data_IF_426035707653
#
_entry.id   IF_426035707653
#
_cell.length_a   1.000
_cell.length_b   1.000
_cell.length_c   1.000
_cell.angle_alpha   90.00
_cell.angle_beta   90.00
_cell.angle_gamma   90.00
#
_symmetry.space_group_name_H-M   'P 1'
#
loop_
_entity.id
_entity.type
_entity.pdbx_description
1 polymer ?
#
# COMPACT_ATOMS: atom_id res chain seq x y z
N UNK A 1 32.58 44.36 21.94
CA UNK A 1 31.24 44.69 22.80
C UNK A 1 30.11 44.11 21.80
N UNK A 2 29.68 44.25 20.91
CA UNK A 2 28.79 44.28 20.08
C UNK A 2 28.02 43.22 19.08
N UNK A 3 29.13 42.25 19.26
CA UNK A 3 28.55 40.87 18.85
C UNK A 3 27.82 40.19 19.63
N UNK A 4 28.14 40.18 21.17
CA UNK A 4 27.54 39.58 21.91
C UNK A 4 26.04 39.78 22.78
N UNK A 5 25.84 41.47 22.30
CA UNK A 5 24.74 41.14 22.33
C UNK A 5 23.54 41.01 21.61
N UNK A 6 24.01 41.04 20.16
CA UNK A 6 23.20 40.32 18.79
C UNK A 6 23.23 38.77 19.25
N UNK A 7 24.03 38.33 20.03
CA UNK A 7 23.49 36.80 19.96
C UNK A 7 22.44 36.32 21.22
N UNK A 8 23.07 37.43 21.82
CA UNK A 8 22.06 36.79 23.05
C UNK A 8 20.36 37.42 22.99
N UNK A 9 20.21 38.89 22.12
CA UNK A 9 19.26 39.03 21.43
C UNK A 9 18.25 38.29 20.60
N UNK A 10 19.16 37.11 19.70
CA UNK A 10 18.83 36.00 19.01
C UNK A 10 18.12 34.98 19.95
N UNK A 11 19.20 34.51 21.07
CA UNK A 11 18.74 33.64 21.55
C UNK A 11 17.45 33.76 22.30
N UNK A 12 17.22 35.19 22.87
CA UNK A 12 15.70 35.27 23.41
C UNK A 12 14.69 35.44 22.67
N UNK A 13 14.74 35.80 21.38
CA UNK A 13 13.64 35.55 20.52
C UNK A 13 13.27 34.11 19.96
N UNK A 14 14.17 33.28 20.14
CA UNK A 14 14.06 31.95 20.07
C UNK A 14 13.61 30.86 21.21
N UNK A 15 13.22 31.71 22.42
CA UNK A 15 12.93 30.97 23.27
C UNK A 15 11.64 31.20 24.25
N UNK A 16 10.80 32.30 23.66
CA UNK A 16 9.65 32.62 23.39
C UNK A 16 8.78 31.77 22.75
N UNK A 17 8.09 30.87 23.05
CA UNK A 17 7.23 29.90 22.58
C UNK A 17 6.06 30.69 21.54
N UNK A 18 5.98 30.32 20.36
CA UNK A 18 5.59 31.03 19.76
C UNK A 18 4.01 30.50 19.64
N UNK A 19 3.56 30.93 20.66
CA UNK A 19 2.04 31.05 20.68
C UNK A 19 1.21 31.48 19.48
N UNK A 20 0.72 30.80 19.02
CA UNK A 20 -0.09 30.71 17.51
C UNK A 20 -0.02 32.16 17.33
N UNK A 21 0.13 32.73 16.38
CA UNK A 21 -0.46 33.76 16.39
C UNK A 21 -2.20 34.26 16.05
N UNK A 22 -2.57 33.45 15.64
CA UNK A 22 -3.72 33.24 16.06
C UNK A 22 -4.36 33.44 17.37
N UNK A 23 -4.33 33.12 18.46
CA UNK A 23 -3.89 33.55 19.92
C UNK A 23 -3.58 35.61 19.84
N UNK A 24 -3.22 35.83 19.52
CA UNK A 24 -2.74 37.10 19.97
C UNK A 24 -3.64 38.32 19.85
N UNK A 25 -4.45 38.48 21.42
CA UNK A 25 -5.61 39.94 21.69
C UNK A 25 -5.61 40.53 20.61
N UNK A 26 -4.88 41.01 19.42
CA UNK A 26 -4.67 41.75 18.68
C UNK A 26 -5.63 41.48 17.18
N UNK A 27 -5.98 40.25 17.15
CA UNK A 27 -6.77 39.39 16.17
C UNK A 27 -8.11 39.08 16.41
N UNK A 28 -8.51 40.16 16.82
CA UNK A 28 -10.35 40.32 17.11
C UNK A 28 -11.07 40.08 15.97
N UNK A 29 -10.58 39.23 14.63
CA UNK A 29 -11.16 38.28 13.33
C UNK A 29 -11.69 36.80 13.87
N UNK A 30 -10.78 36.30 14.33
CA UNK A 30 -10.46 35.04 14.19
C UNK A 30 -10.67 34.18 15.53
N UNK A 31 -11.91 34.03 16.32
CA UNK A 31 -12.12 33.32 17.40
C UNK A 31 -11.97 31.64 16.98
N UNK A 32 -10.86 31.26 16.73
CA UNK A 32 -10.98 29.48 16.76
C UNK A 32 -11.30 28.67 17.44
N UNK A 33 -12.34 28.47 17.61
CA UNK A 33 -13.59 27.62 18.26
C UNK A 33 -12.47 26.86 18.75
N UNK A 34 -12.26 26.31 20.07
CA UNK A 34 -11.95 24.87 20.36
C UNK A 34 -12.12 23.76 19.43
N UNK A 35 -11.31 22.75 18.80
CA UNK A 35 -12.43 21.89 18.17
C UNK A 35 -13.09 20.70 19.02
N UNK A 36 -13.95 19.64 18.93
CA UNK A 36 -14.39 18.71 19.57
C UNK A 36 -13.18 17.98 20.13
N UNK A 37 -13.33 17.52 21.11
CA UNK A 37 -12.09 16.30 21.06
C UNK A 37 -12.18 15.44 20.54
N UNK A 38 -11.60 14.85 19.52
CA UNK A 38 -11.33 13.77 19.07
C UNK A 38 -11.68 12.60 19.31
N UNK A 39 -12.55 11.20 19.09
CA UNK A 39 -12.63 10.31 19.39
C UNK A 39 -11.61 9.65 19.49
N UNK A 40 -11.28 8.64 20.34
CA UNK A 40 -10.24 8.09 20.04
C UNK A 40 -9.64 6.94 19.02
N UNK A 41 -8.54 7.58 18.55
CA UNK A 41 -8.74 6.74 17.22
C UNK A 41 -8.90 5.43 17.15
N UNK A 42 -9.52 4.37 17.89
CA UNK A 42 -9.72 3.05 17.72
C UNK A 42 -10.70 2.86 19.26
N UNK A 43 -12.07 2.21 18.26
CA UNK A 43 -12.84 2.31 19.12
C UNK A 43 -12.60 1.04 20.09
N UNK A 44 -12.54 1.07 21.42
CA UNK A 44 -11.96 -0.08 22.80
C UNK A 44 -12.78 -1.61 22.38
N UNK A 45 -13.98 -0.98 22.02
CA UNK A 45 -15.13 -2.33 21.97
C UNK A 45 -14.62 -2.74 20.68
N UNK A 46 -13.98 -2.17 19.50
CA UNK A 46 -13.50 -3.35 18.03
C UNK A 46 -12.32 -3.34 18.12
N UNK A 47 -11.92 -2.92 18.94
CA UNK A 47 -9.90 -3.59 19.32
C UNK A 47 -10.35 -5.00 19.87
N UNK A 48 -11.31 -5.09 21.27
CA UNK A 48 -11.51 -6.45 21.98
C UNK A 48 -12.04 -7.30 21.09
N UNK A 49 -12.90 -6.95 19.99
CA UNK A 49 -13.77 -8.21 19.57
C UNK A 49 -12.28 -8.46 18.24
N UNK A 50 -11.66 -7.61 17.64
CA UNK A 50 -10.50 -8.24 16.91
C UNK A 50 -9.66 -8.96 17.61
N UNK A 51 -9.15 -8.78 18.83
CA UNK A 51 -8.11 -9.60 19.86
C UNK A 51 -8.47 -11.13 19.76
N UNK A 52 -10.02 -11.22 19.49
CA UNK A 52 -10.49 -12.16 19.68
C UNK A 52 -10.81 -12.94 18.26
N UNK A 53 -10.73 -12.22 17.31
CA UNK A 53 -10.57 -13.13 16.26
C UNK A 53 -9.53 -13.63 15.40
N UNK A 54 -9.00 -14.87 16.39
CA UNK A 54 -7.86 -15.68 15.20
C UNK A 54 -8.05 -16.17 13.94
N UNK A 55 -7.77 -15.33 12.99
CA UNK A 55 -7.27 -15.70 11.19
C UNK A 55 -7.60 -17.06 11.51
N UNK A 56 -8.21 -17.28 10.02
CA UNK A 56 -8.49 -18.98 10.42
C UNK A 56 -6.94 -19.00 9.41
N UNK A 57 -6.35 -19.96 9.92
CA UNK A 57 -5.27 -20.23 8.96
C UNK A 57 -5.69 -21.27 7.86
N UNK A 58 -5.67 -20.97 6.60
CA UNK A 58 -5.84 -21.51 5.83
C UNK A 58 -4.63 -23.14 5.47
N UNK A 59 -5.53 -24.24 5.15
CA UNK A 59 -4.02 -24.99 4.55
C UNK A 59 -3.39 -24.75 3.37
N UNK A 60 -2.20 -26.07 2.60
CA UNK A 60 -2.14 -25.78 1.51
C UNK A 60 -2.84 -26.03 0.40
N UNK A 61 -4.32 -27.82 0.64
CA UNK A 61 -5.34 -27.54 0.41
C UNK A 61 -6.85 -26.48 -0.13
N UNK A 62 -6.72 -25.94 1.04
CA UNK A 62 -7.57 -24.95 0.68
C UNK A 62 -7.02 -23.46 -0.01
N UNK A 63 -5.82 -23.28 -0.35
CA UNK A 63 -5.36 -22.17 -1.12
C UNK A 63 -4.69 -22.88 -2.42
N UNK A 64 -4.59 -23.70 -2.29
CA UNK A 64 -4.74 -24.40 -4.05
C UNK A 64 -6.26 -24.50 -4.54
N UNK A 65 -7.03 -25.21 -3.69
CA UNK A 65 -8.70 -25.21 -4.39
C UNK A 65 -8.94 -23.66 -4.41
N UNK A 66 -8.79 -22.85 -3.58
CA UNK A 66 -9.64 -21.12 -4.22
C UNK A 66 -8.50 -20.99 -4.58
N UNK A 67 -7.35 -21.02 -5.34
CA UNK A 67 -7.00 -20.56 -6.65
C UNK A 67 -6.90 -20.79 -8.09
N UNK A 68 -7.42 -21.99 -8.13
CA UNK A 68 -8.05 -22.96 -8.86
C UNK A 68 -9.13 -22.98 -9.32
N UNK A 69 -9.93 -22.40 -8.27
CA UNK A 69 -11.45 -21.75 -8.30
C UNK A 69 -11.69 -20.34 -9.17
N UNK A 70 -10.80 -19.92 -8.84
CA UNK A 70 -10.24 -18.03 -8.95
C UNK A 70 -10.88 -16.84 -7.94
N UNK A 71 -10.56 -17.43 -6.87
CA UNK A 71 -10.86 -16.91 -5.42
C UNK A 71 -9.80 -15.90 -5.51
N UNK A 72 -10.16 -14.58 -5.83
CA UNK A 72 -9.20 -13.56 -5.72
C UNK A 72 -8.88 -12.85 -4.02
N UNK A 73 -9.50 -13.50 -2.84
CA UNK A 73 -9.11 -13.08 -1.97
C UNK A 73 -7.69 -13.84 -1.59
N UNK A 74 -7.93 -15.73 -1.98
CA UNK A 74 -7.48 -16.41 -1.09
C UNK A 74 -6.35 -16.45 -2.19
N UNK A 75 -6.07 -15.79 -3.59
CA UNK A 75 -5.17 -15.87 -4.13
C UNK A 75 -4.19 -14.34 -3.56
N UNK A 76 -4.90 -13.13 -2.89
CA UNK A 76 -3.99 -12.00 -2.72
C UNK A 76 -3.30 -12.89 -1.16
N UNK A 77 -3.89 -13.64 -0.63
CA UNK A 77 -3.64 -13.93 0.75
C UNK A 77 -2.55 -15.20 0.46
N UNK A 78 -2.75 -15.99 -0.29
CA UNK A 78 -1.20 -16.87 -0.92
C UNK A 78 0.00 -16.12 -1.50
N UNK A 79 -0.65 -14.84 -2.34
CA UNK A 79 0.78 -14.25 -2.75
C UNK A 79 1.14 -13.81 -1.37
N UNK A 80 0.43 -13.14 -0.62
CA UNK A 80 1.20 -12.01 0.55
C UNK A 80 2.22 -13.59 1.54
N UNK A 81 1.68 -14.68 1.51
CA UNK A 81 2.15 -15.85 1.73
C UNK A 81 3.81 -16.18 1.33
N UNK A 82 3.84 -15.97 0.25
CA UNK A 82 4.69 -16.31 -0.78
C UNK A 82 5.42 -14.96 -0.42
N UNK A 83 5.12 -13.95 -0.71
CA UNK A 83 5.99 -12.64 -0.19
C UNK A 83 6.78 -12.43 1.14
N UNK A 84 6.25 -13.00 2.03
CA UNK A 84 5.81 -12.69 3.41
C UNK A 84 7.81 -13.37 3.99
N UNK A 85 8.68 -12.83 5.09
CA UNK A 85 10.28 -13.36 5.39
C UNK A 85 10.18 -14.69 6.47
N UNK A 86 8.63 -14.39 6.67
CA UNK A 86 8.49 -15.90 8.40
C UNK A 86 8.78 -17.28 8.00
N UNK A 87 9.67 -17.70 8.84
CA UNK A 87 10.01 -18.87 8.44
C UNK A 87 8.77 -20.16 8.41
N UNK A 88 7.84 -19.99 9.02
CA UNK A 88 6.39 -20.45 9.09
C UNK A 88 5.78 -20.32 8.11
N UNK A 89 5.73 -19.23 7.22
CA UNK A 89 5.15 -19.16 6.01
C UNK A 89 6.18 -19.72 4.69
N UNK A 90 7.13 -19.87 4.74
CA UNK A 90 8.04 -19.93 3.75
C UNK A 90 8.13 -21.81 3.43
N UNK A 91 7.26 -22.60 4.37
CA UNK A 91 7.14 -23.92 4.17
C UNK A 91 5.81 -24.44 3.43
N UNK A 92 4.95 -23.42 3.69
CA UNK A 92 3.44 -23.85 3.21
C UNK A 92 3.56 -22.78 2.36
N UNK A 93 4.18 -21.59 2.10
CA UNK A 93 4.30 -21.14 0.79
C UNK A 93 4.56 -21.83 -0.34
N UNK A 94 6.01 -22.98 -0.43
CA UNK A 94 6.75 -23.86 -1.34
C UNK A 94 5.59 -24.66 -1.47
N UNK A 95 4.68 -25.42 -0.79
CA UNK A 95 3.82 -26.27 -0.76
C UNK A 95 2.88 -26.18 -1.71
N UNK A 96 2.35 -24.66 -1.52
CA UNK A 96 1.22 -24.11 -2.75
C UNK A 96 1.93 -23.83 -3.75
N UNK A 97 3.00 -23.35 -4.17
CA UNK A 97 3.98 -23.18 -5.29
C UNK A 97 3.93 -24.50 -6.12
N UNK A 98 4.67 -25.57 -5.89
CA UNK A 98 4.96 -26.72 -5.51
C UNK A 98 3.43 -27.56 -6.54
N UNK A 99 2.45 -27.21 -5.88
CA UNK A 99 1.04 -27.63 -6.27
C UNK A 99 0.56 -27.30 -7.55
N UNK A 100 0.82 -25.44 -7.50
CA UNK A 100 0.49 -25.01 -9.02
C UNK A 100 1.00 -24.99 -9.84
N UNK A 101 2.34 -25.29 -9.61
CA UNK A 101 3.34 -25.87 -10.89
C UNK A 101 2.86 -26.49 -11.93
N UNK A 102 2.13 -26.96 -12.14
CA UNK A 102 1.38 -28.60 -12.98
C UNK A 102 0.74 -27.29 -14.32
N UNK A 103 0.13 -26.70 -13.43
CA UNK A 103 -0.73 -25.80 -14.07
C UNK A 103 -0.29 -24.32 -15.02
N UNK A 104 0.81 -23.77 -14.39
CA UNK A 104 1.18 -22.96 -15.22
C UNK A 104 2.00 -23.26 -16.35
N UNK A 105 2.67 -22.00 -16.81
CA UNK A 105 3.06 -21.91 -18.37
C UNK A 105 2.96 -21.01 -19.14
N UNK A 106 0.92 -21.38 -19.31
CA UNK A 106 0.37 -20.56 -20.57
C UNK A 106 -0.28 -19.29 -20.49
N UNK A 107 0.72 -18.33 -19.55
CA UNK A 107 0.60 -17.15 -19.64
C UNK A 107 1.14 -16.38 -19.99
N UNK A 108 1.35 -15.20 -20.73
CA UNK A 108 2.26 -14.32 -21.25
C UNK A 108 2.68 -13.25 -19.95
N UNK A 109 3.54 -12.89 -20.16
CA UNK A 109 3.92 -12.08 -19.10
C UNK A 109 4.71 -10.71 -19.89
N UNK A 110 4.22 -9.63 -19.71
CA UNK A 110 4.55 -8.23 -20.25
C UNK A 110 5.14 -7.77 -19.14
N UNK A 111 6.73 -6.98 -19.41
CA UNK A 111 7.54 -6.01 -18.32
C UNK A 111 7.20 -4.73 -19.13
N UNK A 112 6.47 -3.56 -18.51
CA UNK A 112 6.17 -2.28 -18.79
C UNK A 112 7.19 -1.85 -17.76
N UNK A 113 7.97 -1.22 -18.31
CA UNK A 113 9.13 0.09 -17.97
C UNK A 113 8.94 1.42 -18.28
N UNK A 114 8.96 2.35 -17.48
CA UNK A 114 9.84 3.76 -17.87
C UNK A 114 9.94 4.92 -16.91
N UNK A 115 10.32 5.78 -17.13
CA UNK A 115 10.38 6.90 -16.02
C UNK A 115 8.99 7.30 -15.18
N UNK A 116 9.14 7.99 -14.59
CA UNK A 116 7.80 8.55 -13.86
C UNK A 116 6.80 9.43 -14.69
N UNK A 117 5.91 9.47 -14.59
CA UNK A 117 5.17 9.99 -15.35
C UNK A 117 4.71 10.17 -17.21
N UNK A 118 5.62 8.35 -17.73
CA UNK A 118 5.87 8.43 -18.98
C UNK A 118 4.11 7.52 -19.30
N UNK A 119 3.58 7.76 -17.99
CA UNK A 119 1.82 7.09 -19.05
C UNK A 119 1.78 5.63 -18.71
N UNK A 120 2.81 4.96 -17.85
CA UNK A 120 2.86 3.56 -18.04
C UNK A 120 1.30 3.14 -17.01
N UNK A 121 0.64 3.70 -16.43
CA UNK A 121 -0.17 3.40 -15.53
C UNK A 121 -1.63 3.67 -16.55
N UNK A 122 -1.53 4.51 -17.01
CA UNK A 122 -2.84 4.73 -18.18
C UNK A 122 -2.98 4.05 -19.27
N UNK A 123 -1.37 3.63 -19.62
CA UNK A 123 -1.67 2.43 -20.67
C UNK A 123 -1.68 0.97 -20.11
N UNK A 124 -1.56 0.86 -19.25
CA UNK A 124 -1.56 -0.64 -18.48
C UNK A 124 -3.35 -0.76 -18.33
N UNK A 125 -4.08 0.32 -17.78
CA UNK A 125 -5.53 0.80 -17.59
C UNK A 125 -6.24 0.12 -19.18
N UNK A 126 -5.42 0.91 -19.99
CA UNK A 126 -6.49 0.88 -21.51
C UNK A 126 -6.13 -0.15 -22.05
N UNK A 127 -4.53 -0.64 -21.83
CA UNK A 127 -4.63 -2.07 -22.73
C UNK A 127 -5.50 -3.46 -21.92
N UNK A 128 -5.44 -3.18 -20.44
CA UNK A 128 -5.90 -3.97 -19.11
C UNK A 128 -7.18 -4.16 -20.08
N UNK A 129 -8.07 -3.06 -19.84
CA UNK A 129 -9.82 -2.72 -20.46
C UNK A 129 -9.76 -3.83 -21.45
N UNK A 130 -8.91 -3.16 -22.27
CA UNK A 130 -9.03 -4.13 -23.93
C UNK A 130 -8.71 -5.58 -24.04
N UNK A 131 -7.30 -5.92 -23.18
CA UNK A 131 -7.92 -7.34 -22.86
C UNK A 131 -9.08 -8.26 -22.11
N UNK A 132 -9.20 -7.16 -21.42
CA UNK A 132 -10.47 -8.34 -20.41
C UNK A 132 -12.26 -8.05 -21.11
N UNK A 133 -11.80 -7.23 -22.49
CA UNK A 133 -13.09 -7.08 -23.16
C UNK A 133 -13.29 -8.26 -24.10
N UNK A 134 -12.15 -8.64 -24.79
CA UNK A 134 -11.95 -9.98 -25.52
C UNK A 134 -11.70 -11.28 -24.28
N UNK A 135 -12.06 -11.14 -23.68
CA UNK A 135 -12.62 -11.92 -22.34
C UNK A 135 -11.17 -12.94 -21.63
N UNK A 136 -10.23 -12.21 -21.55
CA UNK A 136 -8.75 -12.59 -21.33
C UNK A 136 -8.82 -12.11 -19.83
N UNK A 137 -8.18 -13.02 -19.10
CA UNK A 137 -7.92 -12.81 -17.90
C UNK A 137 -6.65 -12.30 -17.35
N UNK A 138 -6.96 -11.16 -16.66
CA UNK A 138 -5.14 -10.27 -16.31
C UNK A 138 -4.64 -10.37 -14.99
N UNK A 139 -3.59 -10.41 -14.59
CA UNK A 139 -3.21 -9.51 -13.43
C UNK A 139 -1.93 -8.68 -13.39
N UNK A 140 -2.11 -7.43 -12.76
CA UNK A 140 -1.28 -6.98 -12.82
C UNK A 140 0.02 -6.27 -11.56
N UNK A 141 1.04 -6.41 -11.95
CA UNK A 141 1.71 -6.37 -10.67
C UNK A 141 2.68 -5.49 -10.54
N UNK A 142 2.00 -4.75 -9.94
CA UNK A 142 2.74 -3.07 -9.58
C UNK A 142 3.58 -3.03 -8.76
N UNK A 143 5.12 -2.47 -9.17
CA UNK A 143 5.97 -2.96 -8.01
C UNK A 143 6.32 -1.26 -7.69
N UNK A 144 6.00 -0.15 -7.02
CA UNK A 144 6.59 1.03 -6.48
C UNK A 144 7.85 0.56 -6.02
N UNK A 145 8.95 1.77 -6.57
CA UNK A 145 10.26 2.00 -5.86
C UNK A 145 9.87 3.15 -4.85
N UNK A 146 8.87 3.92 -4.89
CA UNK A 146 8.82 5.06 -3.96
C UNK A 146 8.14 4.49 -2.40
N UNK A 147 7.73 3.27 -2.50
CA UNK A 147 7.12 2.53 -1.04
C UNK A 147 7.44 2.45 0.02
N UNK A 148 8.91 3.12 -0.03
CA UNK A 148 9.71 3.01 0.92
C UNK A 148 9.85 4.21 1.99
N UNK A 149 10.09 5.30 0.60
CA UNK A 149 9.95 6.63 1.51
C UNK A 149 8.45 6.89 1.79
N UNK A 150 7.46 6.53 1.57
CA UNK A 150 6.34 7.18 1.91
C UNK A 150 5.47 5.54 2.09
N UNK A 151 5.00 6.11 3.58
CA UNK A 151 4.70 4.72 4.51
C UNK A 151 3.18 4.46 3.90
N UNK A 152 2.50 5.54 2.60
CA UNK A 152 0.90 6.07 2.61
C UNK A 152 0.75 5.37 0.56
N UNK A 153 2.40 5.03 0.06
CA UNK A 153 2.13 5.34 -1.15
C UNK A 153 0.98 3.81 -2.63
N UNK A 154 1.06 2.78 -1.18
CA UNK A 154 0.50 1.82 -1.79
C UNK A 154 -1.00 1.49 -2.25
N UNK A 155 -1.94 2.69 -2.12
CA UNK A 155 -3.10 3.31 -2.71
C UNK A 155 -2.76 3.59 -3.63
N UNK A 156 -1.94 4.38 -3.97
CA UNK A 156 -1.98 5.14 -5.35
C UNK A 156 -1.79 4.50 -6.51
N UNK A 157 -1.57 3.50 -6.87
CA UNK A 157 -1.09 2.54 -8.28
C UNK A 157 -2.54 2.25 -8.34
N UNK A 158 -3.69 2.09 -7.31
CA UNK A 158 -5.07 1.02 -7.67
C UNK A 158 -6.13 2.54 -7.93
N UNK A 159 -5.68 3.47 -7.35
CA UNK A 159 -6.59 4.91 -7.48
C UNK A 159 -6.31 5.65 -9.19
N UNK A 160 -4.61 5.00 -9.82
CA UNK A 160 -4.85 5.43 -11.22
C UNK A 160 -5.30 4.83 -11.86
N UNK A 161 -5.86 3.20 -11.30
CA UNK A 161 -6.55 2.32 -12.57
C UNK A 161 -7.72 1.75 -12.17
N UNK A 162 -9.08 2.75 -12.05
CA UNK A 162 -10.11 2.81 -11.39
C UNK A 162 -10.88 2.01 -12.00
N UNK A 163 -10.65 1.43 -13.15
CA UNK A 163 -12.02 1.52 -14.16
C UNK A 163 -11.23 -0.16 -14.04
N UNK A 164 -10.10 -0.39 -14.24
CA UNK A 164 -9.56 -1.98 -14.68
C UNK A 164 -9.73 -2.38 -13.29
N UNK A 165 -9.74 -1.72 -11.66
CA UNK A 165 -9.30 -2.39 -10.56
C UNK A 165 -11.10 -3.10 -10.50
N UNK A 166 -11.91 -2.49 -10.60
CA UNK A 166 -13.23 -2.75 -10.87
C UNK A 166 -13.46 -4.37 -11.49
N UNK A 167 -12.85 -4.28 -12.57
CA UNK A 167 -13.15 -5.55 -13.34
C UNK A 167 -12.73 -7.07 -12.59
N UNK A 168 -14.13 -7.97 -13.03
CA UNK A 168 -13.70 -9.18 -12.49
C UNK A 168 -13.04 -9.74 -13.12
N UNK A 169 -12.50 -9.59 -14.16
CA UNK A 169 -10.78 -10.54 -14.98
C UNK A 169 -10.06 -9.59 -14.99
N UNK A 170 -9.62 -8.90 -14.02
CA UNK A 170 -8.34 -8.08 -13.53
C UNK A 170 -7.89 -8.50 -12.07
N UNK A 171 -7.09 -8.22 -11.58
CA UNK A 171 -6.25 -8.51 -10.58
C UNK A 171 -5.23 -7.35 -10.36
N UNK A 172 -5.46 -6.79 -9.59
CA UNK A 172 -4.34 -5.57 -9.70
C UNK A 172 -3.42 -6.03 -7.92
N UNK A 173 -2.30 -6.21 -7.60
CA UNK A 173 -1.52 -6.13 -6.81
C UNK A 173 -0.48 -4.67 -6.56
N UNK A 174 -0.65 -4.10 -6.25
CA UNK A 174 0.88 -3.55 -5.32
C UNK A 174 1.81 -4.04 -4.28
N UNK A 175 2.86 -4.25 -4.93
CA UNK A 175 4.23 -4.95 -4.28
C UNK A 175 5.15 -3.91 -3.76
N UNK A 176 5.39 -4.07 -2.71
CA UNK A 176 6.59 -2.84 -1.96
C UNK A 176 7.70 -3.56 -2.75
N UNK A 177 8.62 -2.72 -3.15
CA UNK A 177 10.00 -3.19 -3.65
C UNK A 177 11.23 -3.64 -3.31
N UNK A 178 10.77 -3.62 -1.50
CA UNK A 178 11.50 -4.27 -0.24
C UNK A 178 13.23 -4.07 -0.89
N UNK A 179 13.66 -2.78 -0.87
CA UNK A 179 14.54 -1.82 -0.58
C UNK A 179 15.51 -2.01 -1.65
N UNK A 180 15.32 -3.11 -2.98
CA UNK A 180 15.80 -3.16 -4.07
C UNK A 180 15.73 -1.70 -4.91
N UNK A 181 17.15 -1.28 -5.44
CA UNK A 181 16.97 -0.59 -6.20
C UNK A 181 16.32 -0.79 -7.37
N UNK A 182 15.53 0.17 -8.34
CA UNK A 182 15.04 -0.41 -9.73
C UNK A 182 13.60 -1.03 -10.23
N UNK A 183 12.85 -1.20 -9.13
CA UNK A 183 11.74 -1.86 -9.19
C UNK A 183 11.21 -3.05 -9.52
N UNK A 184 12.02 -3.98 -8.73
CA UNK A 184 12.59 -5.31 -8.42
C UNK A 184 11.86 -5.78 -7.35
N UNK A 185 10.74 -6.95 -7.81
CA UNK A 185 10.20 -7.60 -6.30
C UNK A 185 11.42 -8.18 -6.07
N UNK A 186 11.18 -8.73 -4.43
CA UNK A 186 12.26 -9.48 -4.14
C UNK A 186 12.11 -11.00 -4.51
N UNK A 187 11.02 -10.89 -4.54
CA UNK A 187 10.52 -12.58 -4.95
C UNK A 187 9.96 -12.92 -6.10
#
# INVERSE_FOLDING_TARGET
>A
LTLSLYQTKYKNAMQQNIEHPENDACYEGLAVNKGIEQPDPVNPAIAERLKHLKKKTLTADEYVTGIFRGDINILSQAITLVESARIDHQAMAQEVINRCLPNTGKSVRIGITGVPGAGKSTFIEAFGKFLTSEGHKIAVLAIDPSSERSKGSILGDKTRMEELSCDPHAYIRPSPSAGSLGGVARK
#
